data_IF_149280912903
#
_entry.id   IF_149280912903
#
_cell.length_a   1.000
_cell.length_b   1.000
_cell.length_c   1.000
_cell.angle_alpha   90.00
_cell.angle_beta   90.00
_cell.angle_gamma   90.00
#
_symmetry.space_group_name_H-M   'P 1'
#
loop_
_entity.id
_entity.type
_entity.pdbx_description
1 polymer ?
#
# COMPACT_ATOMS: atom_id res chain seq x y z
N UNK A 1 6.73 -0.17 -12.92
CA UNK A 1 5.44 -0.38 -12.20
C UNK A 1 4.16 0.66 -12.64
N UNK A 2 3.15 0.01 -12.56
CA UNK A 2 2.27 0.54 -13.55
C UNK A 2 0.74 -0.11 -12.23
N UNK A 3 0.50 1.57 -11.57
CA UNK A 3 -0.90 1.48 -11.19
C UNK A 3 -1.76 2.21 -11.00
N UNK A 4 -3.59 1.65 -10.85
CA UNK A 4 -4.32 2.93 -11.12
C UNK A 4 -4.10 4.25 -10.10
N UNK A 5 -3.98 4.97 -10.78
CA UNK A 5 -4.35 6.71 -9.69
C UNK A 5 -5.13 6.62 -8.66
N UNK A 6 -6.16 5.60 -8.33
CA UNK A 6 -6.88 5.64 -7.47
C UNK A 6 -5.66 5.13 -6.19
N UNK A 7 -5.46 4.14 -6.38
CA UNK A 7 -4.40 2.88 -5.81
C UNK A 7 -3.03 4.13 -4.99
N UNK A 8 -2.56 4.99 -6.07
CA UNK A 8 -1.77 5.51 -5.79
C UNK A 8 -2.07 6.57 -4.95
N UNK A 9 -2.85 7.33 -5.00
CA UNK A 9 -3.72 8.18 -3.96
C UNK A 9 -4.08 7.96 -2.75
N UNK A 10 -4.54 6.54 -2.73
CA UNK A 10 -5.03 5.52 -1.06
C UNK A 10 -3.81 5.31 -0.33
N UNK A 11 -2.08 5.01 -1.30
CA UNK A 11 -1.21 4.54 -0.33
C UNK A 11 -0.41 5.83 0.01
N UNK A 12 -0.69 7.38 -0.84
CA UNK A 12 -0.04 8.24 -0.61
C UNK A 12 -1.10 9.09 0.90
N UNK A 13 -2.30 8.58 1.03
CA UNK A 13 -3.15 8.77 2.15
C UNK A 13 -2.69 8.17 3.32
N UNK A 14 -2.18 7.07 3.10
CA UNK A 14 -1.99 6.07 4.34
C UNK A 14 -0.66 6.56 4.71
N UNK A 15 0.16 6.85 3.90
CA UNK A 15 1.38 7.31 4.32
C UNK A 15 1.50 8.83 5.12
N UNK A 16 0.51 9.37 4.52
CA UNK A 16 0.37 10.69 5.39
C UNK A 16 0.10 10.45 7.09
N UNK A 17 -1.05 9.54 6.43
CA UNK A 17 -1.42 9.43 8.06
C UNK A 17 -0.66 8.64 9.53
N UNK A 18 0.54 7.80 8.31
CA UNK A 18 1.44 7.17 8.99
C UNK A 18 2.97 8.42 9.23
N UNK A 19 2.83 9.60 8.68
CA UNK A 19 4.23 10.30 8.79
C UNK A 19 5.14 9.23 7.93
N UNK A 20 5.30 8.94 7.00
CA UNK A 20 5.75 8.01 6.31
C UNK A 20 6.14 8.95 4.86
N UNK A 21 7.23 8.48 4.11
CA UNK A 21 6.62 8.29 2.52
C UNK A 21 6.14 7.82 1.98
N UNK A 22 5.65 8.00 1.20
CA UNK A 22 4.84 6.88 -0.17
C UNK A 22 6.09 5.54 -0.43
N UNK A 23 7.35 6.06 -1.16
CA UNK A 23 8.50 5.41 -1.18
C UNK A 23 8.91 4.66 0.08
N UNK A 24 8.87 5.06 1.12
CA UNK A 24 9.39 4.23 2.29
C UNK A 24 8.31 2.80 2.87
N UNK A 25 6.86 3.18 2.47
CA UNK A 25 5.75 2.26 2.42
C UNK A 25 6.09 1.44 1.36
N UNK A 26 6.39 2.00 0.00
CA UNK A 26 6.79 0.44 -1.21
C UNK A 26 7.99 -0.36 -0.75
N UNK A 27 8.76 0.01 -0.13
CA UNK A 27 9.84 -0.79 0.25
C UNK A 27 9.82 -1.67 1.56
N UNK A 28 8.73 -1.21 2.91
CA UNK A 28 8.10 -1.73 3.51
C UNK A 28 7.58 -3.29 2.72
N UNK A 29 6.47 -2.53 2.04
CA UNK A 29 5.74 -3.97 0.94
C UNK A 29 6.56 -4.45 -0.13
N UNK A 30 7.43 -4.11 -0.29
CA UNK A 30 8.57 -4.87 -1.03
C UNK A 30 9.77 -6.24 -0.06
N UNK A 31 9.96 -5.55 0.97
CA UNK A 31 10.37 -6.04 1.61
C UNK A 31 9.34 -7.25 2.64
N UNK A 32 8.32 -6.97 2.79
CA UNK A 32 7.17 -8.20 3.26
C UNK A 32 6.72 -8.88 2.18
N UNK A 33 6.85 -8.33 0.81
CA UNK A 33 5.92 -9.56 -0.21
C UNK A 33 6.53 -11.08 -0.26
N UNK A 34 5.74 -11.69 -0.33
CA UNK A 34 6.30 -13.10 -0.82
C UNK A 34 6.87 -13.01 -2.41
N UNK A 35 8.16 -13.25 -2.62
CA UNK A 35 8.83 -13.39 -3.71
C UNK A 35 8.00 -13.82 -5.17
N UNK A 36 6.58 -14.57 -5.13
CA UNK A 36 5.97 -14.77 -5.95
C UNK A 36 4.88 -13.65 -6.60
N UNK A 37 5.10 -12.74 -5.04
CA UNK A 37 4.18 -11.87 -6.12
C UNK A 37 4.47 -10.55 -6.52
N UNK A 38 3.67 -9.97 -7.23
CA UNK A 38 4.67 -8.67 -8.23
C UNK A 38 3.84 -7.25 -6.94
N UNK A 39 5.31 -6.62 -6.95
CA UNK A 39 5.23 -5.60 -5.81
C UNK A 39 3.78 -4.75 -5.77
N UNK A 40 2.80 -4.36 -6.88
CA UNK A 40 2.19 -3.87 -7.40
C UNK A 40 0.69 -4.30 -6.83
N UNK A 41 0.66 -5.82 -6.87
CA UNK A 41 -0.45 -6.78 -6.01
C UNK A 41 -0.28 -6.48 -4.95
N UNK A 42 0.88 -6.40 -4.02
CA UNK A 42 0.90 -5.94 -3.00
C UNK A 42 0.55 -4.69 -2.22
N UNK A 43 0.55 -3.62 -3.11
CA UNK A 43 0.23 -2.40 -2.94
C UNK A 43 -1.47 -2.35 -2.97
N UNK A 44 -1.99 -3.19 -3.94
CA UNK A 44 -3.16 -2.89 -3.91
C UNK A 44 -3.69 -3.75 -2.93
N UNK A 45 -3.63 -4.88 -2.45
CA UNK A 45 -4.20 -5.62 -1.71
C UNK A 45 -3.68 -4.24 -0.03
N UNK A 46 -2.79 -4.07 0.31
CA UNK A 46 -2.38 -3.39 1.25
C UNK A 46 -3.55 -2.15 1.28
N UNK A 47 -3.39 -1.09 0.29
CA UNK A 47 -4.38 -0.10 0.22
C UNK A 47 -5.50 -0.68 0.56
N UNK A 48 -6.29 -1.27 -0.28
CA UNK A 48 -7.19 -2.27 -0.21
C UNK A 48 -7.73 -2.66 1.43
N UNK A 49 -7.11 -3.41 2.21
CA UNK A 49 -7.31 -3.67 3.40
C UNK A 49 -7.10 -2.43 4.61
N UNK A 50 -6.43 -1.66 4.41
CA UNK A 50 -6.25 -0.64 4.90
C UNK A 50 -7.65 0.34 5.62
N UNK A 51 -8.36 0.59 3.91
CA UNK A 51 -9.42 1.12 4.00
C UNK A 51 -10.92 0.17 4.16
N UNK A 52 -10.70 -1.13 4.02
CA UNK A 52 -11.87 -2.15 4.28
C UNK A 52 -11.57 -2.25 6.11
N UNK A 53 -10.32 -2.80 6.68
CA UNK A 53 -10.07 -2.70 7.78
C UNK A 53 -10.04 -1.83 9.20
N UNK A 54 -10.57 0.05 8.45
CA UNK A 54 -10.88 0.73 9.07
C UNK A 54 -12.53 0.87 9.73
N UNK A 55 -13.21 -0.62 9.56
CA UNK A 55 -14.31 -0.79 9.84
C UNK A 55 -14.18 -1.99 11.17
N UNK A 56 -12.78 -1.84 11.92
CA UNK A 56 -12.84 -2.37 13.76
C UNK A 56 -13.65 -1.68 14.49
N UNK A 57 -14.71 -1.86 15.17
CA UNK A 57 -15.09 -1.17 16.28
C UNK A 57 -14.64 -1.35 17.46
#
# INVERSE_FOLDING_TARGET
MRLENAVWDGLDAIAQAEGLLTKQLCAKLDARRSKNVALSSEIRSFVLDYFRGNDEV
#
